data_IF_496276035557
#
_entry.id   IF_496276035557
#
_cell.length_a   1.000
_cell.length_b   1.000
_cell.length_c   1.000
_cell.angle_alpha   90.00
_cell.angle_beta   90.00
_cell.angle_gamma   90.00
#
_symmetry.space_group_name_H-M   'P 1'
#
loop_
_entity.id
_entity.type
_entity.pdbx_description
1 polymer ?
#
# COMPACT_ATOMS: atom_id res chain seq x y z
N UNK A 1 -7.01 5.86 7.78
CA UNK A 1 -6.63 5.62 6.50
C UNK A 1 -6.36 6.46 6.04
N UNK A 2 -5.63 5.58 4.92
CA UNK A 2 -4.46 5.95 3.83
C UNK A 2 -4.82 6.77 2.68
N UNK A 3 -4.20 7.71 2.18
CA UNK A 3 -4.61 8.54 1.34
C UNK A 3 -3.40 8.78 0.20
N UNK A 4 -3.20 8.98 -0.63
CA UNK A 4 -2.67 9.28 -2.06
C UNK A 4 -2.95 10.34 -2.86
N UNK A 5 -2.07 11.89 -2.59
CA UNK A 5 -2.53 12.67 -2.92
C UNK A 5 -2.45 13.11 -4.63
N UNK A 6 -1.69 12.12 -4.96
CA UNK A 6 -1.38 12.36 -6.72
C UNK A 6 -2.78 11.89 -7.20
N UNK A 7 -3.61 11.46 -6.57
CA UNK A 7 -4.93 10.31 -7.10
C UNK A 7 -5.78 11.90 -7.11
N UNK A 8 -5.65 12.86 -6.10
CA UNK A 8 -6.90 14.18 -6.40
C UNK A 8 -7.10 14.44 -7.78
N UNK A 9 -8.57 14.14 -7.35
CA UNK A 9 -8.94 14.80 -9.23
C UNK A 9 -9.47 13.82 -10.50
N UNK A 10 -8.65 12.25 -10.37
CA UNK A 10 -8.66 11.72 -11.13
C UNK A 10 -10.41 10.98 -11.21
N UNK A 11 -11.08 10.37 -12.40
CA UNK A 11 -12.03 10.07 -12.40
C UNK A 11 -12.18 9.31 -12.36
N UNK A 12 -13.14 8.70 -10.80
CA UNK A 12 -13.39 7.18 -10.79
C UNK A 12 -13.91 6.26 -11.81
N UNK A 13 -12.68 5.32 -12.26
CA UNK A 13 -12.90 4.55 -13.26
C UNK A 13 -14.12 3.62 -12.43
N UNK A 14 -15.60 3.48 -13.25
CA UNK A 14 -16.85 3.22 -12.86
C UNK A 14 -17.31 1.80 -13.22
N UNK A 15 -16.23 1.01 -12.86
CA UNK A 15 -16.25 -0.30 -12.78
C UNK A 15 -16.65 -1.31 -12.09
N UNK A 16 -16.36 -0.54 -10.82
CA UNK A 16 -16.68 -1.78 -9.38
C UNK A 16 -17.87 -1.64 -8.82
N UNK A 17 -18.73 -1.68 -9.69
CA UNK A 17 -20.76 -1.71 -9.10
C UNK A 17 -20.44 -1.81 -7.66
N UNK A 18 -20.61 -1.09 -6.43
CA UNK A 18 -20.61 -1.22 -5.16
C UNK A 18 -19.83 -0.69 -4.15
N UNK A 19 -19.13 0.39 -4.20
CA UNK A 19 -18.27 0.67 -3.38
C UNK A 19 -18.66 2.48 -3.26
N UNK A 20 -19.91 2.80 -2.38
CA UNK A 20 -20.06 3.82 -1.54
C UNK A 20 -18.96 5.46 -2.06
N UNK A 21 -19.41 6.01 -3.26
CA UNK A 21 -18.66 7.53 -3.29
C UNK A 21 -17.13 7.64 -2.06
N UNK A 22 -16.31 7.05 -2.85
CA UNK A 22 -15.13 6.63 -2.18
C UNK A 22 -14.31 7.53 -3.19
N UNK A 23 -13.65 8.60 -2.39
CA UNK A 23 -13.10 9.64 -3.82
C UNK A 23 -11.69 8.46 -3.89
N UNK A 24 -11.52 8.97 -5.00
CA UNK A 24 -10.19 8.58 -5.87
C UNK A 24 -8.40 8.61 -5.20
N UNK A 25 -8.56 8.94 -4.48
CA UNK A 25 -7.01 9.46 -3.87
C UNK A 25 -7.63 8.63 -2.23
N UNK A 26 -8.37 7.72 -1.79
CA UNK A 26 -8.51 6.98 -0.49
C UNK A 26 -8.46 5.62 -1.00
N UNK A 27 -6.75 5.25 -0.86
CA UNK A 27 -6.19 4.36 -1.11
C UNK A 27 -6.35 2.94 -0.26
N UNK A 28 -6.27 3.27 0.98
CA UNK A 28 -6.42 2.51 2.16
C UNK A 28 -7.34 2.54 3.70
N UNK A 29 -8.01 1.78 4.11
CA UNK A 29 -8.65 1.85 5.11
C UNK A 29 -8.22 0.50 6.75
N UNK A 30 -7.43 0.85 7.40
CA UNK A 30 -7.78 -0.30 8.29
C UNK A 30 -8.41 -0.48 9.69
N UNK A 31 -9.35 -1.60 9.59
CA UNK A 31 -10.44 -1.93 10.19
C UNK A 31 -9.94 -2.73 11.04
N UNK A 32 -8.19 -2.82 11.80
CA UNK A 32 -8.26 -4.16 12.73
C UNK A 32 -8.54 -3.48 13.82
N UNK A 33 -9.03 -2.26 14.29
CA UNK A 33 -8.92 -1.43 15.69
C UNK A 33 -10.40 -1.55 16.12
N UNK A 34 -11.04 -2.30 17.18
CA UNK A 34 -12.31 -1.76 17.42
C UNK A 34 -12.59 -0.84 18.83
N UNK A 35 -11.62 -0.13 18.50
CA UNK A 35 -12.12 0.69 19.89
C UNK A 35 -11.25 2.78 18.58
N UNK A 36 -11.94 3.91 19.54
CA UNK A 36 -10.81 5.02 18.83
C UNK A 36 -9.48 4.97 18.73
N UNK A 37 -8.59 5.41 17.96
CA UNK A 37 -7.78 5.21 17.78
C UNK A 37 -7.32 6.24 18.33
N UNK A 38 -6.53 6.59 19.41
CA UNK A 38 -5.61 7.52 19.90
C UNK A 38 -4.56 8.11 19.73
N UNK A 39 -3.49 7.24 18.88
CA UNK A 39 -2.38 8.14 18.29
C UNK A 39 -1.78 7.08 17.60
N UNK A 40 -1.09 7.49 16.37
CA UNK A 40 -0.10 6.32 15.22
C UNK A 40 1.14 7.05 15.02
N UNK A 41 1.61 6.18 14.56
CA UNK A 41 3.05 6.78 14.24
C UNK A 41 3.83 5.91 12.54
N UNK A 42 4.45 6.24 11.67
CA UNK A 42 4.46 5.56 10.58
C UNK A 42 6.41 5.22 11.20
N UNK A 43 6.65 4.34 10.70
CA UNK A 43 7.92 3.50 10.52
C UNK A 43 9.12 4.09 9.81
N UNK A 44 9.86 5.23 10.47
CA UNK A 44 11.09 5.83 9.32
C UNK A 44 11.69 4.96 8.53
N UNK A 45 11.78 3.89 8.43
CA UNK A 45 13.00 2.50 8.22
C UNK A 45 12.34 1.75 7.04
N UNK A 46 11.23 1.36 7.44
CA UNK A 46 10.33 -0.06 6.84
C UNK A 46 9.17 1.09 6.00
N UNK A 47 9.42 1.11 4.88
CA UNK A 47 7.89 1.58 3.81
C UNK A 47 6.58 0.91 4.70
N UNK A 48 5.64 1.74 4.65
CA UNK A 48 4.25 1.20 4.52
C UNK A 48 3.75 0.38 5.81
N UNK A 49 4.87 0.51 6.89
CA UNK A 49 4.48 0.15 8.68
C UNK A 49 4.42 1.04 9.35
N UNK A 50 2.64 1.01 9.80
CA UNK A 50 2.41 1.82 10.46
C UNK A 50 2.11 1.33 12.28
N UNK A 51 2.55 1.70 13.05
CA UNK A 51 2.30 1.24 14.82
C UNK A 51 1.21 1.98 14.89
N UNK A 52 -0.13 1.79 15.64
CA UNK A 52 -1.47 2.23 16.10
C UNK A 52 -1.82 2.06 17.26
N UNK A 53 -2.03 2.90 18.03
CA UNK A 53 -3.04 2.73 19.81
C UNK A 53 -4.25 3.29 19.56
N UNK A 54 -5.22 2.50 20.64
CA UNK A 54 -6.20 2.87 20.73
C UNK A 54 -6.78 2.48 21.86
N UNK A 55 -8.29 3.02 22.46
CA UNK A 55 -7.94 2.41 24.29
C UNK A 55 -8.50 1.03 24.25
N UNK A 56 -8.40 1.04 25.06
CA UNK A 56 -8.70 -0.48 26.00
C UNK A 56 -7.25 -0.96 25.35
N UNK A 57 -5.87 -0.59 25.58
CA UNK A 57 -4.73 -1.17 25.53
C UNK A 57 -4.45 -1.95 24.45
N UNK A 58 -4.86 -1.48 23.43
CA UNK A 58 -5.03 -1.92 21.93
C UNK A 58 -3.58 -1.20 21.41
N UNK A 59 -2.41 -2.23 20.78
CA UNK A 59 -1.05 -1.99 19.80
C UNK A 59 -1.53 -2.85 18.61
N UNK A 60 -1.18 -1.93 17.49
CA UNK A 60 -1.23 -2.85 16.63
C UNK A 60 0.08 -2.26 15.30
N UNK A 61 0.56 -3.15 15.14
CA UNK A 61 2.12 -2.84 14.31
C UNK A 61 1.81 -3.51 12.79
N UNK A 62 1.16 -2.97 11.63
CA UNK A 62 0.61 -3.12 10.11
C UNK A 62 1.22 -2.67 9.52
N UNK A 63 1.36 -3.64 8.20
CA UNK A 63 1.49 -3.11 6.71
C UNK A 63 0.65 -3.65 5.85
N UNK A 64 0.35 -2.59 4.88
CA UNK A 64 -0.69 -2.66 3.39
C UNK A 64 0.09 -3.66 3.19
N UNK A 65 -0.94 -4.07 1.91
CA UNK A 65 0.22 -5.47 1.11
C UNK A 65 0.32 -4.16 0.07
N UNK A 66 1.55 -4.92 -0.77
CA UNK A 66 2.25 -4.64 -1.86
C UNK A 66 1.10 -4.37 -3.04
N UNK A 67 0.51 -5.26 -3.58
CA UNK A 67 -0.50 -4.49 -4.26
C UNK A 67 -1.51 -3.49 -4.23
N UNK A 68 -1.76 -2.98 -3.26
CA UNK A 68 -2.72 -2.06 -3.17
C UNK A 68 -1.98 -0.43 -3.75
N UNK A 69 -0.55 -0.38 -3.14
CA UNK A 69 0.07 0.61 -3.30
C UNK A 69 0.91 0.82 -4.71
N UNK A 70 0.93 -0.02 -5.50
CA UNK A 70 2.00 0.08 -6.43
C UNK A 70 0.97 -0.13 -7.65
N UNK A 71 0.95 0.89 -8.38
CA UNK A 71 0.58 0.37 -9.84
C UNK A 71 1.46 -0.70 -10.90
N UNK A 72 0.71 -1.18 -11.72
CA UNK A 72 0.52 -2.23 -12.63
C UNK A 72 1.62 -1.61 -12.81
N UNK A 73 1.75 -0.86 -13.77
CA UNK A 73 2.66 -0.69 -14.69
C UNK A 73 4.74 -0.53 -14.13
N UNK A 74 4.57 -0.04 -12.40
CA UNK A 74 5.67 -0.39 -11.73
C UNK A 74 5.92 -2.32 -11.37
N UNK A 75 4.95 -2.36 -11.19
CA UNK A 75 5.51 -4.05 -10.76
C UNK A 75 5.88 -4.57 -11.84
N UNK A 76 5.44 -3.97 -13.22
CA UNK A 76 5.72 -4.94 -14.45
C UNK A 76 7.64 -4.79 -14.65
N UNK A 77 7.77 -3.02 -14.63
CA UNK A 77 8.98 -3.08 -14.92
C UNK A 77 10.28 -3.78 -13.56
N UNK A 78 9.83 -4.17 -12.19
CA UNK A 78 10.54 -4.72 -11.72
C UNK A 78 10.86 -5.82 -11.50
N UNK A 79 9.32 -6.76 -12.15
CA UNK A 79 9.49 -8.05 -12.86
C UNK A 79 11.11 -8.23 -14.08
N UNK A 80 10.59 -7.39 -15.07
CA UNK A 80 11.47 -7.33 -16.25
C UNK A 80 12.95 -6.88 -15.89
N UNK A 81 13.25 -6.31 -14.90
CA UNK A 81 14.86 -5.84 -14.24
C UNK A 81 14.92 -7.44 -13.70
N UNK A 82 14.01 -7.97 -12.57
CA UNK A 82 14.57 -9.12 -12.22
C UNK A 82 15.10 -10.09 -13.04
N UNK A 83 14.10 -10.57 -13.97
CA UNK A 83 14.76 -11.20 -15.23
C UNK A 83 15.97 -10.94 -15.89
N UNK A 84 15.92 -9.83 -16.35
CA UNK A 84 17.58 -9.24 -16.78
C UNK A 84 18.76 -9.33 -16.11
N UNK A 85 18.71 -9.24 -14.66
CA UNK A 85 19.70 -9.78 -13.65
C UNK A 85 19.69 -11.23 -13.72
N UNK A 86 18.66 -12.03 -13.46
CA UNK A 86 19.16 -13.49 -13.81
C UNK A 86 19.67 -13.76 -14.81
N UNK A 87 19.03 -13.70 -16.21
CA UNK A 87 19.80 -14.14 -17.47
C UNK A 87 21.03 -13.51 -17.65
N UNK A 88 21.61 -12.11 -17.41
CA UNK A 88 23.04 -12.01 -17.17
C UNK A 88 23.50 -12.42 -16.02
N UNK A 89 23.16 -13.13 -14.52
CA UNK A 89 23.96 -13.84 -13.98
C UNK A 89 23.99 -15.22 -14.31
N UNK A 90 23.20 -15.82 -14.95
CA UNK A 90 23.44 -17.49 -15.81
C UNK A 90 24.37 -17.27 -16.50
N UNK A 91 24.50 -15.99 -17.61
CA UNK A 91 25.65 -16.39 -18.50
C UNK A 91 27.08 -15.96 -17.70
N UNK A 92 27.22 -15.04 -16.96
CA UNK A 92 28.91 -14.79 -15.94
C UNK A 92 29.31 -16.00 -15.36
N UNK A 93 28.07 -16.94 -15.40
CA UNK A 93 28.46 -18.18 -14.74
C UNK A 93 29.01 -19.97 -15.39
N UNK A 94 29.13 -19.51 -17.10
CA UNK A 94 29.82 -20.03 -18.10
C UNK A 94 31.11 -20.12 -18.53
#
# INVERSE_FOLDING_TARGET
>A
MVWDLNRVGEEELETELDAEDRPPELLFSHGGHNAKISDFAWNEKEPWVIASVAKYNSLQVWQMAENIYRDVDEAEKDEDIKQDKLHNSNEIRK
#
